data_IF_849910655271
#
_entry.id   IF_849910655271
#
_cell.length_a   1.000
_cell.length_b   1.000
_cell.length_c   1.000
_cell.angle_alpha   90.00
_cell.angle_beta   90.00
_cell.angle_gamma   90.00
#
_symmetry.space_group_name_H-M   'P 1'
#
loop_
_entity.id
_entity.type
_entity.pdbx_description
1 polymer ?
#
# COMPACT_ATOMS: atom_id res chain seq x y z
N UNK A 1 0.38 -16.32 66.34
CA UNK A 1 2.06 -15.94 65.10
C UNK A 1 1.64 -16.57 63.72
N UNK A 2 2.38 -17.87 63.89
CA UNK A 2 2.77 -18.18 62.83
C UNK A 2 1.29 -18.69 61.76
N UNK A 3 0.58 -18.42 61.85
CA UNK A 3 -1.21 -18.43 61.24
C UNK A 3 -1.07 -17.63 60.09
N UNK A 4 -0.80 -16.41 60.37
CA UNK A 4 -0.60 -15.53 59.83
C UNK A 4 0.82 -14.30 58.76
N UNK A 5 1.59 -15.38 59.34
CA UNK A 5 2.94 -15.33 58.31
C UNK A 5 2.69 -15.71 56.83
N UNK A 6 2.11 -16.54 56.41
CA UNK A 6 2.27 -16.98 55.24
C UNK A 6 1.39 -16.61 54.35
N UNK A 7 0.21 -16.16 54.61
CA UNK A 7 -0.11 -15.45 53.93
C UNK A 7 0.13 -14.22 53.41
N UNK A 8 0.47 -13.32 54.64
CA UNK A 8 1.14 -12.00 54.48
C UNK A 8 2.22 -12.02 53.78
N UNK A 9 3.06 -13.94 53.35
CA UNK A 9 4.60 -13.47 52.62
C UNK A 9 4.07 -13.47 51.36
N UNK A 10 2.55 -14.63 51.18
CA UNK A 10 2.21 -14.88 49.93
C UNK A 10 1.59 -13.82 49.25
N UNK A 11 0.82 -12.62 49.59
CA UNK A 11 0.25 -11.33 49.68
C UNK A 11 1.77 -10.37 48.92
N UNK A 12 2.44 -10.25 49.81
CA UNK A 12 4.22 -9.83 49.55
C UNK A 12 5.18 -9.78 48.53
N UNK A 13 4.86 -11.28 48.02
CA UNK A 13 5.67 -11.91 47.19
C UNK A 13 4.33 -11.78 45.79
N UNK A 14 3.39 -11.92 45.86
CA UNK A 14 2.21 -11.45 44.96
C UNK A 14 2.58 -9.85 44.53
N UNK A 15 2.21 -8.84 45.20
CA UNK A 15 2.79 -7.80 45.40
C UNK A 15 4.12 -7.15 44.83
N UNK A 16 5.38 -8.25 44.95
CA UNK A 16 6.18 -7.50 44.62
C UNK A 16 6.73 -8.34 43.18
N UNK A 17 5.54 -9.65 42.62
CA UNK A 17 5.31 -9.66 41.44
C UNK A 17 4.75 -8.75 40.44
N UNK A 18 3.65 -7.59 41.18
CA UNK A 18 3.07 -7.27 40.61
C UNK A 18 3.85 -5.74 40.53
N UNK A 19 5.04 -5.52 41.36
CA UNK A 19 5.65 -4.34 41.42
C UNK A 19 6.73 -4.10 40.18
N UNK A 20 7.20 -5.30 39.00
CA UNK A 20 7.94 -5.39 38.01
C UNK A 20 7.82 -4.13 37.58
N UNK A 21 8.16 -3.49 36.77
CA UNK A 21 7.77 -2.36 35.80
C UNK A 21 7.83 -2.85 34.63
N UNK A 22 6.99 -3.20 34.07
CA UNK A 22 6.68 -4.07 32.73
C UNK A 22 7.06 -3.12 31.56
N UNK A 23 8.29 -2.74 31.64
CA UNK A 23 9.46 -2.06 31.03
C UNK A 23 8.93 -2.58 29.67
N UNK A 24 7.94 -1.44 28.78
CA UNK A 24 7.70 -2.34 27.51
C UNK A 24 8.96 -2.31 26.52
N UNK A 25 8.92 -3.52 26.61
CA UNK A 25 9.88 -3.78 25.38
C UNK A 25 9.79 -3.12 24.16
N UNK A 26 11.23 -2.85 24.18
CA UNK A 26 11.07 -1.74 23.15
C UNK A 26 10.89 -2.65 21.50
N UNK A 27 10.15 -2.13 20.27
CA UNK A 27 10.03 -3.14 19.46
C UNK A 27 11.32 -3.58 18.91
N UNK A 28 11.43 -4.43 18.16
CA UNK A 28 12.30 -5.03 17.30
C UNK A 28 12.76 -4.53 16.20
N UNK A 29 13.78 -4.16 16.00
CA UNK A 29 14.78 -3.34 14.73
C UNK A 29 15.39 -4.17 14.08
N UNK A 30 15.21 -3.93 12.71
CA UNK A 30 16.06 -4.36 11.45
C UNK A 30 16.59 -3.34 10.56
N UNK A 31 17.60 -3.17 10.89
CA UNK A 31 18.42 -2.71 9.83
C UNK A 31 19.34 -3.50 8.39
N UNK A 32 18.43 -2.71 7.24
CA UNK A 32 18.97 -3.16 6.03
C UNK A 32 19.34 -2.76 5.22
N UNK A 33 20.56 -2.97 3.86
CA UNK A 33 21.00 -2.35 3.04
C UNK A 33 21.75 -3.05 2.42
N UNK A 34 21.69 -3.34 0.77
CA UNK A 34 22.24 -4.10 0.16
C UNK A 34 23.54 -4.15 -0.17
N UNK A 35 24.35 -5.58 -0.68
CA UNK A 35 25.50 -6.00 -0.53
C UNK A 35 26.05 -6.33 1.39
N UNK A 36 25.14 -5.97 2.13
CA UNK A 36 25.32 -5.98 3.56
C UNK A 36 26.00 -7.56 4.24
N UNK A 37 26.44 -7.64 4.99
CA UNK A 37 26.56 -9.45 5.41
C UNK A 37 26.35 -9.22 6.79
N UNK A 38 25.57 -8.95 7.55
CA UNK A 38 25.58 -8.31 8.90
C UNK A 38 24.23 -8.68 9.43
N UNK A 39 23.65 -8.93 10.46
CA UNK A 39 22.28 -9.37 10.87
C UNK A 39 21.15 -8.99 11.49
N UNK A 40 21.29 -7.47 11.14
CA UNK A 40 20.26 -6.61 11.25
C UNK A 40 20.02 -6.21 12.33
N UNK A 41 21.35 -6.22 13.58
CA UNK A 41 21.57 -5.62 14.47
C UNK A 41 21.05 -4.38 14.66
N UNK A 42 22.43 -3.61 13.72
CA UNK A 42 22.53 -2.12 13.44
C UNK A 42 22.86 -1.78 12.24
N UNK A 43 23.01 -0.70 12.44
CA UNK A 43 22.96 0.44 10.87
C UNK A 43 24.78 -0.09 10.31
N UNK A 44 25.46 -0.39 11.55
CA UNK A 44 27.23 -0.94 10.89
C UNK A 44 27.36 -2.63 10.74
N UNK A 45 26.07 -3.17 11.34
CA UNK A 45 25.90 -5.01 10.70
C UNK A 45 24.44 -4.90 9.79
N UNK A 46 24.05 -4.30 9.10
CA UNK A 46 22.87 -4.14 8.19
C UNK A 46 23.04 -5.68 7.64
N UNK A 47 21.47 -6.37 7.74
CA UNK A 47 21.12 -7.74 7.87
C UNK A 47 21.28 -7.90 5.78
N UNK A 48 21.90 -8.89 5.82
CA UNK A 48 22.29 -9.17 4.40
C UNK A 48 21.43 -9.25 3.60
N UNK A 49 21.55 -8.41 2.56
CA UNK A 49 20.33 -8.58 1.00
C UNK A 49 21.30 -9.90 0.31
N UNK A 50 20.53 -10.85 -0.23
CA UNK A 50 20.51 -10.90 -1.54
C UNK A 50 19.97 -10.10 -2.61
N UNK A 51 20.57 -9.18 -3.85
CA UNK A 51 19.77 -8.33 -4.70
C UNK A 51 18.73 -9.24 -5.09
N UNK A 52 17.42 -8.55 -4.86
CA UNK A 52 16.41 -9.16 -5.23
C UNK A 52 16.06 -9.76 -6.47
N UNK A 53 16.94 -11.26 -6.75
CA UNK A 53 17.52 -11.83 -8.27
C UNK A 53 16.31 -12.82 -8.53
N UNK A 54 15.11 -12.04 -9.84
CA UNK A 54 14.90 -12.72 -10.59
C UNK A 54 14.96 -14.01 -11.19
N UNK A 55 14.05 -14.65 -10.64
CA UNK A 55 14.27 -16.48 -10.92
C UNK A 55 13.62 -16.53 -12.06
N UNK A 56 13.57 -16.43 -13.42
CA UNK A 56 13.11 -16.40 -14.68
C UNK A 56 12.15 -17.89 -14.86
N UNK A 57 12.72 -18.77 -14.44
CA UNK A 57 12.39 -20.03 -14.27
C UNK A 57 11.37 -21.30 -13.45
N UNK A 58 11.16 -20.19 -12.50
CA UNK A 58 9.85 -20.41 -11.20
C UNK A 58 8.77 -20.41 -11.97
N UNK A 59 7.78 -21.56 -11.67
CA UNK A 59 6.20 -22.16 -12.13
C UNK A 59 5.34 -20.85 -11.25
N UNK A 60 6.09 -19.87 -9.89
CA UNK A 60 5.53 -19.06 -9.58
C UNK A 60 6.37 -17.68 -9.46
N UNK A 61 6.65 -17.05 -10.37
CA UNK A 61 7.79 -16.02 -9.72
C UNK A 61 7.14 -15.13 -9.18
N UNK A 62 7.30 -15.11 -7.55
CA UNK A 62 7.44 -13.88 -6.55
C UNK A 62 9.12 -13.15 -7.04
N UNK A 63 8.93 -11.71 -6.34
CA UNK A 63 10.46 -11.16 -6.47
C UNK A 63 10.81 -12.30 -5.35
N UNK A 64 12.41 -12.53 -5.28
CA UNK A 64 13.62 -13.38 -4.54
C UNK A 64 12.78 -12.85 -2.82
N UNK A 65 12.00 -14.46 -2.03
CA UNK A 65 12.30 -14.69 -0.71
C UNK A 65 13.52 -13.81 0.21
N UNK A 66 14.54 -14.23 -0.48
CA UNK A 66 15.79 -13.94 0.06
C UNK A 66 16.12 -12.45 0.17
N UNK A 67 15.10 -11.37 -0.45
CA UNK A 67 15.50 -9.50 -0.41
C UNK A 67 15.65 -9.74 1.40
N UNK A 68 16.63 -8.55 1.60
CA UNK A 68 16.99 -8.25 2.60
C UNK A 68 15.68 -7.42 3.62
N UNK A 69 14.68 -6.78 2.77
CA UNK A 69 13.33 -6.26 3.73
C UNK A 69 12.39 -7.80 3.56
N UNK A 70 12.37 -8.48 2.65
CA UNK A 70 11.25 -9.63 2.95
C UNK A 70 11.94 -9.99 3.97
N UNK A 71 13.18 -10.32 4.14
CA UNK A 71 13.95 -10.97 5.55
C UNK A 71 13.50 -10.71 6.49
N UNK A 72 14.04 -9.11 6.87
CA UNK A 72 13.33 -8.03 8.10
C UNK A 72 12.10 -8.31 8.25
N UNK A 73 11.17 -8.28 7.37
CA UNK A 73 9.47 -8.18 7.74
C UNK A 73 9.06 -9.72 7.94
N UNK A 74 9.66 -10.82 7.56
CA UNK A 74 9.56 -11.97 8.34
C UNK A 74 10.38 -12.06 10.07
N UNK A 75 11.09 -10.93 10.08
CA UNK A 75 11.62 -11.21 12.08
C UNK A 75 10.85 -10.25 12.66
N UNK A 76 9.75 -9.79 12.09
CA UNK A 76 9.07 -8.57 12.28
C UNK A 76 7.81 -9.36 12.58
N UNK A 77 7.10 -10.45 11.83
CA UNK A 77 5.71 -10.60 11.58
C UNK A 77 4.82 -10.76 12.94
N UNK A 78 5.39 -11.16 14.05
CA UNK A 78 4.95 -11.22 14.92
C UNK A 78 4.76 -10.38 15.83
N UNK A 79 6.14 -9.57 16.21
CA UNK A 79 5.76 -8.81 17.01
C UNK A 79 5.33 -7.01 16.38
N UNK A 80 5.79 -7.00 15.53
CA UNK A 80 5.71 -5.74 14.57
C UNK A 80 6.96 -5.14 14.86
N UNK A 81 7.12 -3.87 14.48
CA UNK A 81 8.44 -3.46 14.46
C UNK A 81 8.73 -2.04 13.71
N UNK A 82 10.13 -1.87 13.82
CA UNK A 82 11.08 -1.15 12.47
C UNK A 82 11.68 -1.82 11.43
N UNK A 83 11.90 -1.74 10.04
CA UNK A 83 12.58 -2.04 9.47
C UNK A 83 13.57 -0.61 9.03
N UNK A 84 14.59 -0.50 9.23
CA UNK A 84 15.55 0.52 8.87
C UNK A 84 16.60 0.17 7.75
N UNK A 85 15.67 1.16 6.05
CA UNK A 85 16.49 1.24 5.42
C UNK A 85 17.82 1.80 5.33
N UNK A 86 18.94 1.64 5.86
CA UNK A 86 20.02 2.50 6.46
C UNK A 86 21.63 2.72 5.11
N UNK A 87 21.01 1.96 4.05
CA UNK A 87 21.59 2.41 2.70
C UNK A 87 20.71 2.13 1.44
N UNK A 88 21.18 2.33 0.15
CA UNK A 88 20.61 1.62 -0.66
C UNK A 88 20.10 0.07 -0.52
N UNK A 89 18.84 0.03 -1.11
CA UNK A 89 18.06 -1.45 -1.42
C UNK A 89 17.47 -0.80 -2.78
N UNK A 90 17.67 -2.28 -3.59
CA UNK A 90 16.97 -2.32 -4.91
C UNK A 90 16.32 -4.24 -4.93
N UNK A 91 15.19 -3.75 -5.14
CA UNK A 91 14.30 -5.01 -5.47
C UNK A 91 13.91 -4.55 -7.15
N UNK A 92 13.87 -6.14 -7.57
CA UNK A 92 14.27 -6.11 -9.48
C UNK A 92 15.44 -6.26 -9.80
N UNK A 93 15.49 -6.89 -10.92
CA UNK A 93 16.96 -6.86 -11.75
C UNK A 93 16.74 -5.49 -12.58
N UNK A 94 17.94 -5.27 -13.14
CA UNK A 94 18.28 -4.31 -14.49
C UNK A 94 17.81 -5.06 -15.34
N UNK A 95 17.18 -4.51 -16.25
CA UNK A 95 16.96 -5.25 -17.66
C UNK A 95 17.24 -6.95 -18.13
N UNK A 96 15.70 -7.69 -18.17
CA UNK A 96 15.49 -8.37 -19.37
C UNK A 96 14.54 -7.68 -20.46
N UNK A 97 15.29 -6.31 -20.98
CA UNK A 97 14.59 -6.46 -22.46
C UNK A 97 14.51 -7.59 -23.30
N UNK A 98 13.15 -8.15 -23.28
CA UNK A 98 13.09 -8.85 -24.23
C UNK A 98 11.68 -9.94 -23.48
N UNK A 99 10.76 -9.98 -24.13
CA UNK A 99 9.53 -10.77 -23.85
C UNK A 99 8.98 -10.49 -22.56
N UNK A 100 8.15 -9.73 -22.10
CA UNK A 100 6.64 -10.45 -21.85
C UNK A 100 6.82 -11.06 -20.47
N UNK A 101 7.91 -10.96 -19.46
CA UNK A 101 8.04 -11.37 -18.16
C UNK A 101 6.60 -10.40 -17.18
N UNK A 102 6.28 -11.11 -16.48
CA UNK A 102 5.40 -10.56 -15.99
C UNK A 102 5.58 -9.97 -14.83
N UNK A 103 4.73 -8.42 -14.61
CA UNK A 103 4.79 -7.76 -13.20
C UNK A 103 4.79 -8.45 -12.15
N UNK A 104 6.12 -8.31 -11.01
CA UNK A 104 5.93 -9.69 -10.06
C UNK A 104 6.10 -8.77 -8.53
N UNK A 105 5.43 -9.53 -8.05
CA UNK A 105 5.40 -8.75 -6.44
C UNK A 105 5.82 -9.53 -5.34
N UNK A 106 6.37 -8.70 -4.39
CA UNK A 106 7.07 -8.84 -3.23
C UNK A 106 6.12 -8.66 -2.15
N UNK A 107 5.51 -10.11 -1.02
CA UNK A 107 4.69 -10.32 -0.43
C UNK A 107 5.47 -10.15 0.87
N UNK A 108 5.43 -9.06 1.22
CA UNK A 108 5.79 -8.47 2.33
C UNK A 108 5.29 -9.05 3.94
N UNK A 109 6.47 -10.00 4.56
CA UNK A 109 6.03 -10.17 6.12
C UNK A 109 4.93 -11.74 6.57
N UNK A 110 4.67 -12.34 5.11
CA UNK A 110 3.71 -13.36 5.55
C UNK A 110 2.64 -13.54 6.20
N UNK A 111 1.74 -12.48 6.36
CA UNK A 111 0.74 -12.61 6.85
C UNK A 111 0.65 -11.85 8.60
N UNK A 112 1.29 -10.98 8.45
CA UNK A 112 2.02 -10.23 9.65
C UNK A 112 0.64 -9.51 10.20
N UNK A 113 0.14 -9.86 11.71
CA UNK A 113 -0.90 -9.05 12.19
C UNK A 113 -0.50 -8.14 13.25
N UNK A 114 1.10 -7.74 13.51
CA UNK A 114 1.36 -6.38 13.99
C UNK A 114 2.12 -5.32 13.17
N UNK A 115 1.91 -4.02 12.77
CA UNK A 115 2.20 -3.15 12.18
C UNK A 115 3.95 -3.12 12.50
N UNK A 116 4.37 -3.16 11.13
CA UNK A 116 5.52 -2.88 10.41
C UNK A 116 5.97 -1.72 9.68
N UNK A 117 6.89 -0.92 10.38
CA UNK A 117 7.13 0.50 9.96
C UNK A 117 8.48 0.73 8.99
N UNK A 118 8.72 1.21 7.51
CA UNK A 118 9.43 1.20 6.88
C UNK A 118 10.11 2.26 7.10
N UNK A 119 11.00 2.90 7.05
CA UNK A 119 12.10 4.32 7.82
C UNK A 119 13.18 3.96 6.63
N UNK A 120 13.85 5.28 6.90
CA UNK A 120 14.98 5.32 6.23
C UNK A 120 15.68 6.98 7.80
N UNK A 121 14.87 7.24 8.68
CA UNK A 121 15.46 7.56 9.80
C UNK A 121 15.11 7.33 11.31
N UNK A 122 16.27 7.04 11.54
CA UNK A 122 15.78 5.98 12.95
C UNK A 122 17.21 6.39 14.12
N UNK A 123 16.66 6.79 15.53
CA UNK A 123 17.64 7.64 16.55
C UNK A 123 17.86 8.34 16.37
N UNK A 124 17.31 9.66 15.67
CA UNK A 124 17.68 10.79 15.41
C UNK A 124 18.74 11.03 13.87
N UNK A 125 19.09 9.30 13.17
CA UNK A 125 19.99 9.68 12.68
C UNK A 125 19.10 9.69 10.73
N UNK A 126 19.46 10.34 10.18
CA UNK A 126 18.73 10.42 8.82
C UNK A 126 19.39 9.79 7.68
N UNK A 127 19.25 8.40 6.88
CA UNK A 127 20.24 8.00 6.49
C UNK A 127 20.31 7.96 4.79
N UNK A 128 19.22 8.76 4.64
CA UNK A 128 18.59 9.18 3.37
C UNK A 128 20.07 10.09 2.92
N UNK A 129 20.38 11.14 3.84
CA UNK A 129 21.71 11.95 4.03
C UNK A 129 23.11 11.26 4.40
N UNK A 130 23.20 10.51 5.20
CA UNK A 130 24.41 9.90 5.24
C UNK A 130 24.67 8.42 4.85
N UNK A 131 24.10 7.88 4.45
CA UNK A 131 24.68 6.38 3.34
C UNK A 131 23.60 6.67 2.41
N UNK A 132 22.98 7.47 1.86
CA UNK A 132 22.20 7.28 0.62
C UNK A 132 21.20 6.13 0.32
N UNK A 133 20.57 6.30 1.21
CA UNK A 133 19.55 5.35 1.75
C UNK A 133 18.45 5.22 1.25
N UNK A 134 18.05 4.58 0.17
CA UNK A 134 16.60 4.36 -0.87
C UNK A 134 16.26 2.99 -0.78
N UNK A 135 14.72 3.00 -1.54
CA UNK A 135 14.10 1.91 -1.83
C UNK A 135 13.91 2.11 -3.31
N UNK A 136 14.90 1.28 -3.73
CA UNK A 136 14.76 1.44 -5.44
C UNK A 136 13.61 0.34 -6.61
N UNK A 137 12.39 0.37 -6.68
CA UNK A 137 11.66 -0.10 -7.67
C UNK A 137 12.17 -0.13 -9.30
N UNK A 138 12.60 -1.41 -9.42
CA UNK A 138 13.32 -1.76 -10.91
C UNK A 138 12.21 -2.61 -11.88
N UNK A 139 12.53 -2.96 -12.80
CA UNK A 139 11.63 -4.01 -13.51
C UNK A 139 12.27 -5.06 -13.07
N UNK A 140 10.90 -6.35 -12.62
CA UNK A 140 9.74 -5.92 -12.52
C UNK A 140 9.04 -6.10 -11.50
N UNK A 141 9.27 -5.47 -10.52
CA UNK A 141 9.19 -4.95 -8.87
C UNK A 141 7.44 -4.40 -8.38
N UNK A 142 7.60 -4.91 -7.93
CA UNK A 142 6.01 -4.17 -6.56
C UNK A 142 6.17 -5.13 -5.48
N UNK A 143 5.40 -4.52 -4.71
CA UNK A 143 5.46 -4.72 -2.76
C UNK A 143 3.75 -4.95 -2.98
N UNK A 144 3.57 -6.03 -2.09
CA UNK A 144 1.92 -6.02 -1.22
C UNK A 144 2.23 -6.67 -0.06
N UNK A 145 2.12 -5.85 1.02
CA UNK A 145 2.14 -5.97 1.72
C UNK A 145 0.88 -6.94 2.76
N UNK A 146 1.37 -7.58 3.56
CA UNK A 146 0.72 -9.02 3.98
C UNK A 146 -0.11 -8.77 5.12
N UNK A 147 0.42 -6.90 5.69
CA UNK A 147 -0.63 -6.88 7.13
C UNK A 147 -0.31 -5.24 7.33
N UNK A 148 -0.45 -5.00 8.41
CA UNK A 148 -0.71 -3.27 8.57
C UNK A 148 0.38 -2.99 8.94
N UNK A 149 1.09 -1.66 7.81
CA UNK A 149 2.34 -1.12 7.37
C UNK A 149 2.16 0.39 7.81
N UNK A 150 3.70 1.29 7.81
CA UNK A 150 3.45 2.16 8.32
C UNK A 150 4.97 2.65 6.89
N UNK A 151 4.61 3.74 6.24
CA UNK A 151 6.02 4.26 5.36
C UNK A 151 6.13 5.51 5.57
N UNK A 152 7.16 5.64 6.04
CA UNK A 152 7.43 7.27 6.50
C UNK A 152 9.52 7.39 6.76
N UNK A 153 9.63 8.77 6.35
CA UNK A 153 10.84 9.34 6.25
C UNK A 153 11.75 8.09 5.34
N UNK A 154 11.42 8.13 4.15
CA UNK A 154 11.60 7.00 3.54
C UNK A 154 11.73 7.95 1.58
N UNK A 155 12.85 7.21 0.98
CA UNK A 155 12.75 7.69 -0.74
C UNK A 155 12.33 6.51 -1.52
N UNK A 156 11.30 6.61 -2.18
CA UNK A 156 11.25 5.44 -2.75
C UNK A 156 11.85 5.61 -4.43
N UNK A 157 12.52 4.81 -5.29
CA UNK A 157 12.82 5.49 -6.60
C UNK A 157 12.37 4.37 -7.33
N UNK A 158 11.73 4.88 -8.52
CA UNK A 158 11.18 4.07 -9.41
C UNK A 158 12.18 3.91 -10.68
N UNK A 159 12.68 2.39 -11.25
CA UNK A 159 13.11 2.54 -12.16
C UNK A 159 12.72 2.44 -13.28
N UNK A 160 11.18 2.49 -13.39
CA UNK A 160 10.18 2.31 -14.63
C UNK A 160 9.10 2.44 -14.15
N UNK A 161 8.10 2.53 -15.02
CA UNK A 161 6.65 3.10 -14.94
C UNK A 161 5.93 1.77 -14.40
N UNK A 162 4.55 2.13 -13.99
CA UNK A 162 3.83 1.43 -13.15
C UNK A 162 4.61 0.47 -12.06
N UNK A 163 4.80 1.12 -10.97
CA UNK A 163 5.21 0.71 -9.86
C UNK A 163 4.52 0.59 -8.24
N UNK A 164 4.17 -0.23 -7.66
CA UNK A 164 3.06 -0.55 -6.93
C UNK A 164 3.42 -0.48 -5.57
N UNK A 165 2.97 -0.33 -4.60
CA UNK A 165 3.04 -0.43 -3.02
C UNK A 165 1.89 -0.88 -2.99
N UNK A 166 1.17 -1.96 -3.01
CA UNK A 166 0.07 -2.31 -2.40
C UNK A 166 -0.13 -2.51 -0.94
N UNK A 167 -1.35 -2.09 -0.16
CA UNK A 167 -1.51 -2.41 1.07
C UNK A 167 -2.29 -3.84 1.66
N UNK A 168 -2.65 -5.03 0.34
CA UNK A 168 -3.04 -5.94 0.74
C UNK A 168 -4.42 -5.50 1.43
N UNK A 169 -4.87 -4.74 1.77
CA UNK A 169 -6.36 -4.27 2.31
C UNK A 169 -6.16 -4.79 3.94
N UNK A 170 -4.74 -4.28 4.09
CA UNK A 170 -4.39 -3.83 5.53
C UNK A 170 -4.57 -2.70 5.63
N UNK A 171 -4.59 -2.07 6.97
CA UNK A 171 -4.44 -0.37 7.29
C UNK A 171 -2.72 -0.36 7.07
N UNK A 172 -2.95 0.84 6.02
CA UNK A 172 -1.22 1.83 5.39
C UNK A 172 -1.52 2.71 6.04
N UNK A 173 -0.23 3.63 6.49
CA UNK A 173 0.18 4.93 6.52
C UNK A 173 1.56 5.10 5.94
N UNK A 174 0.65 6.05 4.86
CA UNK A 174 2.55 6.46 4.31
C UNK A 174 2.82 8.05 5.06
N UNK A 175 3.36 8.46 5.87
CA UNK A 175 3.72 9.90 6.91
C UNK A 175 4.69 10.98 5.87
N UNK A 176 4.29 12.02 5.81
CA UNK A 176 4.98 13.46 5.45
C UNK A 176 6.33 13.47 5.37
N UNK A 177 7.06 12.28 5.76
CA UNK A 177 8.25 12.26 5.58
C UNK A 177 8.51 11.38 4.09
N UNK A 178 7.49 10.36 3.32
CA UNK A 178 7.53 9.58 2.48
C UNK A 178 7.57 10.77 1.07
N UNK A 179 8.23 9.94 0.16
CA UNK A 179 9.00 10.92 -1.01
C UNK A 179 9.15 9.41 -2.60
N UNK A 180 8.75 9.61 -3.31
CA UNK A 180 8.79 9.46 -4.70
C UNK A 180 9.09 9.80 -5.77
N UNK A 181 10.15 8.92 -6.53
CA UNK A 181 10.41 10.06 -7.65
C UNK A 181 11.18 9.17 -9.07
N UNK A 182 11.80 9.38 -10.53
CA UNK A 182 12.49 8.55 -11.29
C UNK A 182 13.80 8.29 -11.08
N UNK A 183 14.36 7.16 -11.21
CA UNK A 183 15.79 6.66 -11.17
C UNK A 183 16.49 8.07 -11.82
N UNK A 184 15.92 7.61 -13.04
CA UNK A 184 16.22 8.91 -13.94
C UNK A 184 15.53 10.05 -14.43
N UNK A 185 16.05 11.23 -13.90
CA UNK A 185 15.98 12.94 -13.72
C UNK A 185 14.94 12.88 -15.01
N UNK A 186 15.26 12.71 -16.17
CA UNK A 186 14.52 12.74 -17.45
C UNK A 186 13.26 12.54 -17.57
N UNK A 187 12.45 12.09 -16.73
CA UNK A 187 11.60 11.59 -16.78
C UNK A 187 10.78 12.15 -14.95
N UNK A 188 10.85 13.27 -14.60
CA UNK A 188 10.85 13.59 -13.45
C UNK A 188 9.26 14.48 -13.49
N UNK A 189 9.19 14.69 -15.03
CA UNK A 189 7.67 15.15 -15.42
C UNK A 189 7.01 14.22 -16.00
N UNK A 190 6.99 13.13 -16.05
CA UNK A 190 6.48 12.08 -16.01
C UNK A 190 5.94 11.07 -14.93
N UNK A 191 4.23 11.37 -14.72
CA UNK A 191 3.67 11.15 -13.67
C UNK A 191 4.08 9.30 -13.83
N UNK A 192 4.49 8.45 -14.90
CA UNK A 192 4.38 7.45 -15.08
C UNK A 192 5.18 6.37 -14.28
N UNK A 193 6.65 7.60 -14.15
CA UNK A 193 7.91 6.96 -13.43
C UNK A 193 7.46 7.92 -12.24
N UNK A 194 6.46 7.52 -11.24
CA UNK A 194 6.18 7.86 -9.82
C UNK A 194 5.56 6.81 -9.23
N UNK A 195 5.92 6.23 -7.63
CA UNK A 195 5.22 5.44 -7.32
C UNK A 195 3.68 5.60 -7.32
N UNK A 196 2.65 4.27 -7.80
CA UNK A 196 1.41 4.34 -6.98
C UNK A 196 0.58 3.38 -5.97
N UNK A 197 0.40 4.16 -5.12
CA UNK A 197 -0.83 3.64 -3.56
C UNK A 197 -1.49 3.14 -3.99
N UNK A 198 -2.19 1.40 -3.35
CA UNK A 198 -3.41 0.77 -3.60
C UNK A 198 -3.36 0.36 -2.03
N UNK A 199 -4.98 0.60 -1.59
CA UNK A 199 -5.04 0.28 -0.50
C UNK A 199 -5.70 -1.73 -0.49
N UNK A 200 -6.09 -2.29 -1.84
CA UNK A 200 -5.22 -3.37 -1.36
C UNK A 200 -4.46 -4.44 -2.51
N UNK A 201 -4.94 -5.53 -3.41
CA UNK A 201 -3.96 -5.88 -3.95
C UNK A 201 -4.18 -5.74 -5.53
N UNK A 202 -3.25 -6.57 -6.38
CA UNK A 202 -3.04 -6.53 -7.33
C UNK A 202 -4.10 -7.82 -8.38
N UNK A 203 -4.13 -8.91 -7.32
CA UNK A 203 -4.25 -10.04 -8.26
C UNK A 203 -5.13 -10.95 -7.28
N UNK A 204 -5.85 -10.30 -6.30
CA UNK A 204 -6.62 -11.37 -5.07
C UNK A 204 -8.09 -11.60 -6.09
N UNK A 205 -8.35 -12.63 -6.24
CA UNK A 205 -9.97 -12.73 -6.81
C UNK A 205 -11.07 -12.38 -6.15
N UNK A 206 -11.08 -12.40 -4.48
CA UNK A 206 -12.35 -11.98 -3.83
C UNK A 206 -11.51 -11.28 -2.43
N UNK A 207 -11.29 -10.43 -1.51
CA UNK A 207 -11.34 -9.90 -0.68
C UNK A 207 -12.15 -9.67 0.11
N UNK A 208 -12.80 -10.13 1.63
CA UNK A 208 -13.92 -9.47 2.44
C UNK A 208 -13.31 -8.67 3.53
N UNK A 209 -12.57 -7.46 2.74
CA UNK A 209 -11.73 -6.56 3.78
C UNK A 209 -11.95 -5.33 3.42
N UNK A 210 -12.27 -4.13 4.93
CA UNK A 210 -11.83 -2.97 4.00
C UNK A 210 -10.78 -2.15 3.47
N UNK A 211 -11.02 -1.41 2.48
CA UNK A 211 -9.51 -0.81 2.17
C UNK A 211 -9.73 0.34 3.11
N UNK A 212 -8.18 0.81 3.93
CA UNK A 212 -8.37 1.79 4.94
C UNK A 212 -6.55 1.99 4.40
N UNK A 213 -6.63 3.30 3.73
CA UNK A 213 -5.06 3.79 3.32
C UNK A 213 -5.46 5.28 4.19
N UNK A 214 -3.96 5.72 4.49
CA UNK A 214 -3.83 7.09 5.06
C UNK A 214 -2.87 7.57 4.27
N UNK A 215 -2.65 8.42 3.61
CA UNK A 215 -1.62 9.22 2.91
C UNK A 215 -1.34 10.88 3.69
N UNK A 216 0.12 10.92 4.12
CA UNK A 216 0.28 12.23 4.77
C UNK A 216 0.79 13.03 4.09
N UNK A 217 1.76 12.33 2.98
CA UNK A 217 2.63 13.27 2.03
C UNK A 217 3.26 12.66 1.18
N UNK A 218 4.22 13.23 0.21
CA UNK A 218 4.94 12.32 -0.86
C UNK A 218 4.30 12.24 -1.98
N UNK A 219 4.83 12.09 -3.36
CA UNK A 219 4.77 12.26 -4.55
C UNK A 219 4.68 11.12 -5.29
N UNK A 220 2.93 11.11 -6.38
CA UNK A 220 2.47 9.76 -6.54
C UNK A 220 2.48 10.07 -8.00
N UNK A 221 2.23 8.90 -9.02
CA UNK A 221 1.80 8.53 -10.00
C UNK A 221 -0.02 8.12 -9.75
N UNK A 222 -0.29 7.21 -8.64
CA UNK A 222 -2.00 7.01 -8.65
C UNK A 222 -1.78 6.99 -7.63
N UNK A 223 -3.15 6.82 -6.76
CA UNK A 223 -4.04 6.40 -5.29
C UNK A 223 -5.50 5.71 -5.41
N UNK A 224 -5.01 4.55 -4.94
CA UNK A 224 -6.16 3.62 -5.14
C UNK A 224 -6.89 3.11 -3.91
N UNK A 225 -8.22 3.50 -3.16
CA UNK A 225 -8.59 3.10 -2.29
C UNK A 225 -8.46 1.94 -1.73
N UNK A 226 -9.34 0.60 -2.78
CA UNK A 226 -9.58 -0.87 -3.27
C UNK A 226 -8.28 -1.36 -4.07
N UNK A 227 -8.76 -2.19 -5.24
CA UNK A 227 -7.25 -2.86 -5.53
C UNK A 227 -6.86 -2.05 -7.04
N UNK A 228 -5.92 -2.35 -7.50
CA UNK A 228 -5.61 -2.13 -8.68
C UNK A 228 -6.65 -3.19 -9.68
N UNK A 229 -6.74 -4.31 -9.62
CA UNK A 229 -7.32 -5.26 -10.68
C UNK A 229 -7.04 -5.66 -11.29
N UNK A 230 -7.44 -6.93 -12.31
CA UNK A 230 -6.66 -6.99 -13.93
C UNK A 230 -8.33 -7.74 -14.41
N UNK A 231 -8.86 -7.38 -14.28
CA UNK A 231 -10.45 -7.49 -14.85
C UNK A 231 -11.72 -8.10 -13.93
N UNK A 232 -12.49 -8.54 -14.43
CA UNK A 232 -13.35 -8.65 -13.09
C UNK A 232 -13.85 -9.53 -12.34
N UNK A 233 -12.83 -10.70 -12.76
CA UNK A 233 -13.24 -11.76 -11.67
C UNK A 233 -12.18 -11.67 -10.09
N UNK A 234 -11.55 -9.89 -10.08
CA UNK A 234 -10.98 -9.65 -9.11
C UNK A 234 -11.62 -8.18 -8.61
N UNK A 235 -12.73 -8.97 -7.80
CA UNK A 235 -13.73 -8.17 -6.87
C UNK A 235 -13.77 -7.72 -5.55
N UNK A 236 -13.66 -6.44 -5.15
CA UNK A 236 -13.19 -6.05 -3.90
C UNK A 236 -14.54 -6.38 -3.01
N UNK A 237 -14.21 -6.65 -2.03
CA UNK A 237 -15.73 -6.52 -1.08
C UNK A 237 -15.22 -6.04 0.18
N UNK A 238 -15.83 -4.90 0.52
CA UNK A 238 -16.15 -3.94 2.16
C UNK A 238 -15.87 -2.45 1.35
N UNK A 239 -16.13 -2.18 2.79
CA UNK A 239 -16.24 -0.27 2.67
C UNK A 239 -14.59 -0.06 2.10
N UNK A 240 -14.09 0.83 1.79
CA UNK A 240 -13.04 1.73 1.16
C UNK A 240 -13.04 3.75 2.01
N UNK A 241 -12.14 3.35 3.02
CA UNK A 241 -11.74 4.66 3.38
C UNK A 241 -10.10 5.54 3.55
N UNK A 242 -10.48 6.14 2.44
CA UNK A 242 -9.05 6.73 1.94
C UNK A 242 -9.30 8.30 2.43
N UNK A 243 -7.88 8.54 3.71
CA UNK A 243 -7.49 9.74 4.02
C UNK A 243 -6.63 10.46 3.47
N UNK A 244 -6.53 11.87 2.61
CA UNK A 244 -5.36 12.61 1.99
C UNK A 244 -4.98 13.79 2.66
N UNK A 245 -4.16 14.11 3.55
CA UNK A 245 -3.69 14.93 4.43
C UNK A 245 -2.75 15.47 4.19
N UNK A 246 -2.13 15.33 2.85
CA UNK A 246 -1.00 15.81 2.27
C UNK A 246 -0.16 15.11 0.88
N UNK A 247 0.32 16.12 0.55
CA UNK A 247 1.05 15.10 -0.66
C UNK A 247 0.83 15.44 -2.27
N UNK A 248 1.62 15.40 -3.33
CA UNK A 248 1.39 15.20 -4.55
C UNK A 248 0.69 14.30 -5.67
N UNK A 249 -0.26 14.66 -6.03
CA UNK A 249 -0.75 13.77 -6.62
C UNK A 249 -1.00 14.03 -8.23
N UNK A 250 -0.08 13.57 -9.07
CA UNK A 250 0.26 14.03 -10.13
C UNK A 250 -0.88 13.06 -11.16
N UNK A 251 -1.27 11.77 -11.14
CA UNK A 251 -2.26 10.85 -11.78
C UNK A 251 -3.45 10.90 -10.66
N UNK A 252 -4.28 9.50 -11.38
CA UNK A 252 -5.33 9.95 -10.40
C UNK A 252 -5.82 8.93 -8.88
N UNK A 253 -6.84 9.87 -7.91
CA UNK A 253 -6.85 9.66 -6.63
C UNK A 253 -8.24 8.77 -6.95
N UNK A 254 -8.48 7.19 -6.76
CA UNK A 254 -9.62 6.47 -7.11
C UNK A 254 -10.16 5.80 -5.57
N UNK A 255 -11.27 5.98 -5.45
CA UNK A 255 -11.86 5.14 -4.27
C UNK A 255 -11.95 3.87 -4.41
N UNK A 256 -12.30 3.23 -5.93
CA UNK A 256 -12.73 2.39 -5.63
C UNK A 256 -11.18 1.24 -6.40
N UNK A 257 -11.67 0.60 -7.58
CA UNK A 257 -10.66 -0.13 -8.61
C UNK A 257 -9.52 0.90 -9.47
N UNK A 258 -8.63 0.53 -9.74
CA UNK A 258 -8.23 1.32 -11.07
C UNK A 258 -8.20 0.98 -12.41
N UNK A 259 -8.57 -1.06 -12.53
CA UNK A 259 -8.81 -1.57 -13.61
C UNK A 259 -10.00 -1.22 -14.30
N UNK A 260 -10.73 -0.59 -15.56
CA UNK A 260 -11.90 -0.60 -16.06
C UNK A 260 -12.60 -1.74 -15.79
N UNK A 261 -12.48 -2.99 -15.33
CA UNK A 261 -13.74 -3.49 -15.36
C UNK A 261 -13.90 -4.17 -14.12
N UNK A 262 -13.13 -4.04 -13.26
CA UNK A 262 -12.96 -4.60 -12.11
C UNK A 262 -13.66 -3.48 -10.84
N UNK A 263 -14.89 -4.37 -10.12
CA UNK A 263 -15.81 -3.63 -9.61
C UNK A 263 -15.60 -3.78 -8.13
N UNK A 264 -16.02 -2.87 -7.22
CA UNK A 264 -15.83 -3.11 -5.93
C UNK A 264 -17.13 -3.23 -5.31
N UNK A 265 -17.87 -3.78 -4.11
CA UNK A 265 -18.46 -3.63 -3.30
C UNK A 265 -18.66 -2.93 -2.41
N UNK A 266 -19.73 -2.04 -1.35
CA UNK A 266 -19.25 -1.66 0.21
C UNK A 266 -19.33 -0.25 -0.77
N UNK A 267 -19.50 0.62 0.55
CA UNK A 267 -19.63 1.95 0.58
C UNK A 267 -18.10 2.92 0.10
N UNK A 268 -17.88 3.76 -0.41
CA UNK A 268 -16.69 4.71 -0.35
C UNK A 268 -16.39 6.17 0.32
N UNK A 269 -15.51 6.24 1.18
CA UNK A 269 -15.46 6.92 1.68
C UNK A 269 -14.55 8.41 1.51
N UNK A 270 -13.74 9.15 0.44
CA UNK A 270 -12.94 9.92 0.67
C UNK A 270 -12.51 11.31 1.12
N UNK A 271 -12.03 11.08 2.13
CA UNK A 271 -11.48 12.86 2.73
C UNK A 271 -9.83 13.04 2.76
N UNK A 272 -10.24 14.22 2.00
CA UNK A 272 -9.21 15.41 1.22
C UNK A 272 -9.07 16.17 2.72
N UNK A 273 -7.66 16.54 3.25
CA UNK A 273 -7.58 17.77 4.29
C UNK A 273 -6.42 18.55 3.86
N UNK A 274 -5.67 17.82 2.86
CA UNK A 274 -4.58 18.87 2.03
C UNK A 274 -3.83 18.04 0.83
N UNK A 275 -3.01 18.94 0.28
CA UNK A 275 -2.49 18.20 -0.79
C UNK A 275 -2.75 19.08 -1.83
N UNK A 276 -1.63 18.79 -3.24
CA UNK A 276 -1.90 19.15 -5.02
C UNK A 276 -1.96 17.85 -5.98
N UNK A 277 -3.46 18.54 -6.06
CA UNK A 277 -3.95 17.60 -6.92
C UNK A 277 -3.77 18.19 -8.67
N UNK A 278 -3.26 17.33 -9.55
CA UNK A 278 -2.92 17.74 -11.01
C UNK A 278 -4.02 16.31 -11.59
N UNK A 279 -4.27 15.50 -11.45
CA UNK A 279 -4.94 14.01 -11.85
C UNK A 279 -6.51 14.31 -11.28
N UNK A 280 -7.12 13.01 -11.65
CA UNK A 280 -8.53 13.08 -11.46
C UNK A 280 -8.59 12.71 -10.12
N UNK A 281 -10.24 13.30 -9.25
CA UNK A 281 -10.27 12.78 -7.53
C UNK A 281 -11.76 12.21 -8.33
N UNK A 282 -11.59 10.74 -8.50
CA UNK A 282 -12.74 9.97 -8.74
C UNK A 282 -13.06 9.28 -7.23
N UNK A 283 -14.79 9.41 -6.78
CA UNK A 283 -15.42 8.68 -6.27
C UNK A 283 -15.24 7.24 -6.24
N UNK A 284 -15.15 6.51 -7.08
CA UNK A 284 -15.33 5.26 -7.90
C UNK A 284 -14.87 5.30 -9.29
N UNK A 285 -13.76 3.98 -9.51
CA UNK A 285 -13.19 3.94 -10.77
C UNK A 285 -14.19 3.50 -11.88
N UNK A 286 -13.87 3.24 -13.23
CA UNK A 286 -14.64 2.63 -14.07
C UNK A 286 -14.87 1.41 -14.15
N UNK A 287 -14.45 0.61 -12.90
CA UNK A 287 -15.07 -0.90 -12.45
C UNK A 287 -16.36 -0.53 -12.40
N UNK A 288 -16.86 0.39 -11.87
CA UNK A 288 -18.33 0.61 -10.69
C UNK A 288 -18.06 -0.56 -9.61
N UNK A 289 -19.73 -0.24 -9.10
CA UNK A 289 -19.77 -1.45 -8.29
C UNK A 289 -20.80 -2.64 -8.79
N UNK A 290 -20.43 -3.48 -7.53
CA UNK A 290 -21.78 -5.00 -8.08
C UNK A 290 -22.83 -5.20 -7.44
N UNK A 291 -22.43 -4.01 -5.99
CA UNK A 291 -24.03 -3.83 -5.39
C UNK A 291 -25.15 -2.84 -5.73
N UNK A 292 -25.82 -2.92 -5.66
CA UNK A 292 -26.90 -1.77 -6.31
C UNK A 292 -27.13 -0.34 -5.13
N UNK A 293 -26.97 -1.19 -4.06
CA UNK A 293 -26.74 0.19 -2.36
C UNK A 293 -25.64 1.02 -2.11
N UNK A 294 -24.38 0.35 -2.88
CA UNK A 294 -23.17 1.25 -2.29
C UNK A 294 -23.43 2.68 -2.37
N UNK A 295 -22.58 3.38 -1.45
CA UNK A 295 -22.72 5.19 -1.61
C UNK A 295 -21.43 5.42 -1.70
N UNK A 296 -21.02 6.41 -2.27
CA UNK A 296 -20.01 7.13 -2.96
C UNK A 296 -19.62 8.52 -1.76
N UNK A 297 -18.72 9.21 -0.55
CA UNK A 297 -18.84 10.53 -0.29
C UNK A 297 -17.24 10.57 -0.55
N UNK A 298 -17.34 12.00 -1.00
CA UNK A 298 -16.02 12.45 -1.30
C UNK A 298 -15.87 13.52 -0.50
N UNK A 299 -15.53 13.74 0.54
CA UNK A 299 -15.24 14.96 1.69
C UNK A 299 -13.92 16.10 0.98
N UNK A 300 -14.05 17.36 1.18
CA UNK A 300 -12.95 18.23 0.90
C UNK A 300 -12.95 19.47 1.79
N UNK A 301 -11.89 18.94 2.96
CA UNK A 301 -11.72 20.01 4.04
C UNK A 301 -10.76 21.37 3.25
N UNK A 302 -9.74 20.73 2.83
CA UNK A 302 -8.58 21.46 1.87
C UNK A 302 -7.88 21.06 1.20
N UNK A 303 -7.15 21.56 0.02
CA UNK A 303 -5.84 20.90 -0.69
C UNK A 303 -5.96 21.98 -1.92
N UNK A 304 -5.13 21.94 -3.24
CA UNK A 304 -5.13 22.74 -3.82
C UNK A 304 -5.38 21.86 -5.50
N UNK A 305 -6.46 22.60 -5.80
CA UNK A 305 -7.02 21.77 -7.12
C UNK A 305 -7.00 22.77 -8.87
N UNK A 306 -5.96 23.41 -8.55
CA UNK A 306 -6.16 24.72 -9.73
C UNK A 306 -5.54 24.04 -10.95
N UNK A 307 -4.54 22.93 -10.93
CA UNK A 307 -4.39 22.12 -12.36
C UNK A 307 -5.09 20.68 -12.20
N UNK A 308 -6.34 20.82 -11.26
CA UNK A 308 -7.01 19.33 -11.30
C UNK A 308 -7.56 19.40 -12.80
N UNK A 309 -7.51 17.68 -13.29
CA UNK A 309 -8.27 17.03 -14.06
C UNK A 309 -9.86 17.17 -14.03
N UNK A 310 -10.20 16.98 -12.92
CA UNK A 310 -11.81 16.35 -12.65
C UNK A 310 -12.42 16.22 -11.32
N UNK A 311 -13.59 16.61 -10.87
CA UNK A 311 -13.45 16.07 -9.53
C UNK A 311 -14.84 15.27 -9.78
N UNK A 312 -14.96 13.71 -9.69
CA UNK A 312 -16.04 13.05 -10.50
C UNK A 312 -16.63 12.37 -9.42
N UNK A 313 -18.20 12.08 -9.49
CA UNK A 313 -18.42 10.83 -8.71
C UNK A 313 -17.66 9.20 -8.96
N UNK A 314 -18.12 8.94 -9.73
CA UNK A 314 -17.69 8.00 -10.61
C UNK A 314 -16.35 8.86 -11.89
N UNK A 315 -15.79 7.45 -12.66
CA UNK A 315 -14.62 7.40 -13.96
C UNK A 315 -15.93 7.47 -14.56
N UNK A 316 -15.49 7.52 -16.16
CA UNK A 316 -16.02 7.76 -17.38
C UNK A 316 -15.85 6.42 -17.89
N UNK A 317 -16.82 5.75 -18.49
CA UNK A 317 -16.86 4.87 -19.41
C UNK A 317 -17.47 3.37 -18.02
N UNK A 318 -18.06 3.77 -17.32
CA UNK A 318 -18.10 2.64 -16.41
C UNK A 318 -18.88 1.25 -16.56
N UNK A 319 -18.66 0.08 -15.99
CA UNK A 319 -18.66 -1.44 -16.64
C UNK A 319 -19.14 -2.04 -15.93
N UNK A 320 -19.59 -1.30 -14.78
CA UNK A 320 -20.85 -2.32 -14.07
C UNK A 320 -21.87 -1.03 -13.32
N UNK A 321 -22.37 -1.52 -12.10
CA UNK A 321 -23.09 -0.40 -11.28
C UNK A 321 -22.75 1.39 -11.02
N UNK A 322 -23.46 1.86 -11.54
CA UNK A 322 -23.42 3.53 -10.59
C UNK A 322 -23.56 3.33 -9.30
N UNK A 323 -22.88 4.30 -8.35
CA UNK A 323 -23.66 4.69 -7.04
C UNK A 323 -25.05 4.86 -6.64
N UNK A 324 -25.70 4.35 -6.25
CA UNK A 324 -26.91 4.21 -5.62
C UNK A 324 -27.03 5.87 -4.86
N UNK A 325 -26.10 6.44 -4.17
CA UNK A 325 -26.26 7.70 -4.13
C UNK A 325 -24.30 8.46 -3.75
N UNK A 326 -24.48 9.56 -4.78
CA UNK A 326 -22.97 9.99 -4.66
C UNK A 326 -22.89 11.67 -3.95
N UNK A 327 -22.33 11.69 -2.75
CA UNK A 327 -22.13 13.44 -2.25
C UNK A 327 -20.73 13.41 -2.36
N UNK A 328 -20.63 14.91 -2.96
CA UNK A 328 -19.19 16.22 -2.59
C UNK A 328 -19.77 16.52 -1.26
N UNK A 329 -18.61 16.57 -0.67
CA UNK A 329 -19.24 17.65 1.17
C UNK A 329 -18.07 18.58 0.78
N UNK A 330 -18.30 19.92 0.46
CA UNK A 330 -17.19 20.82 0.37
C UNK A 330 -17.24 21.86 1.56
N UNK A 331 -18.75 21.20 2.66
CA UNK A 331 -18.84 22.35 3.86
C UNK A 331 -17.46 22.99 4.76
N UNK A 332 -16.17 22.56 4.62
CA UNK A 332 -15.39 22.73 5.49
C UNK A 332 -14.27 23.80 4.36
N UNK A 333 -14.24 23.32 3.18
CA UNK A 333 -13.50 23.70 2.19
C UNK A 333 -13.10 25.42 2.54
N UNK A 334 -11.71 25.51 2.60
CA UNK A 334 -11.66 26.91 2.93
C UNK A 334 -10.55 28.08 1.39
N UNK A 335 -11.12 27.06 0.10
CA UNK A 335 -10.16 28.18 -0.56
C UNK A 335 -10.91 28.31 -1.62
N UNK A 336 -11.02 28.69 -3.36
CA UNK A 336 -11.70 28.76 -4.52
C UNK A 336 -12.99 27.70 -4.64
N UNK A 337 -14.16 27.64 -3.83
CA UNK A 337 -15.31 27.44 -4.34
C UNK A 337 -15.66 27.31 -5.58
N UNK A 338 -15.65 28.19 -6.13
CA UNK A 338 -16.40 28.57 -7.68
C UNK A 338 -15.33 27.74 -8.44
N UNK A 339 -13.85 27.98 -8.54
CA UNK A 339 -12.95 26.94 -9.57
C UNK A 339 -13.27 25.68 -9.20
N UNK A 340 -13.58 25.02 -7.71
CA UNK A 340 -13.50 23.77 -6.99
C UNK A 340 -14.59 23.12 -8.06
N UNK A 341 -15.97 24.26 -7.82
CA UNK A 341 -17.53 23.67 -8.15
C UNK A 341 -17.32 23.37 -10.42
N UNK A 342 -15.76 24.31 -10.66
CA UNK A 342 -16.26 23.75 -11.93
C UNK A 342 -15.93 22.88 -13.04
N UNK A 343 -14.59 22.19 -11.60
CA UNK A 343 -13.79 20.95 -12.07
C UNK A 343 -15.12 19.71 -11.52
N UNK A 344 -16.09 19.86 -10.80
CA UNK A 344 -16.77 18.91 -10.28
C UNK A 344 -17.56 18.42 -11.45
N UNK A 345 -18.28 17.30 -11.20
CA UNK A 345 -19.02 16.30 -12.15
C UNK A 345 -19.75 15.26 -11.77
N UNK A 346 -20.74 15.15 -11.80
CA UNK A 346 -21.79 13.47 -11.78
C UNK A 346 -21.86 13.08 -9.97
N UNK A 347 -22.12 14.20 -9.07
CA UNK A 347 -22.66 14.17 -7.51
C UNK A 347 -23.87 14.30 -7.74
N UNK A 348 -24.67 13.67 -7.14
CA UNK A 348 -26.20 13.65 -6.76
C UNK A 348 -26.42 14.80 -6.10
N UNK A 349 -25.48 14.76 -4.66
CA UNK A 349 -25.74 16.08 -3.77
C UNK A 349 -24.56 16.77 -3.73
N UNK A 350 -24.49 18.13 -3.31
CA UNK A 350 -23.36 18.57 -2.87
C UNK A 350 -23.30 19.24 -2.25
N UNK A 351 -22.79 19.62 -0.97
CA UNK A 351 -23.02 20.03 0.37
C UNK A 351 -21.97 20.83 0.00
N UNK A 352 -22.49 22.43 0.07
CA UNK A 352 -21.51 23.75 -0.04
C UNK A 352 -21.31 24.34 1.45
N UNK A 353 -20.62 24.83 1.37
CA UNK A 353 -19.92 25.87 2.69
C UNK A 353 -21.46 26.74 2.77
N UNK A 354 -21.63 27.36 4.16
CA UNK A 354 -22.56 28.05 4.61
C UNK A 354 -21.90 29.70 4.05
N UNK A 355 -23.31 30.38 3.56
CA UNK A 355 -23.14 31.78 2.84
C UNK A 355 -22.46 31.50 1.43
N UNK A 356 -22.30 30.26 1.21
CA UNK A 356 -21.58 30.33 -0.47
C UNK A 356 -23.07 30.72 -1.29
N UNK A 357 -22.94 31.81 -2.35
CA UNK A 357 -23.96 31.80 -3.27
C UNK A 357 -23.05 31.90 -4.63
N UNK A 358 -24.04 31.25 -5.72
CA UNK A 358 -23.59 30.88 -6.86
C UNK A 358 -24.18 32.43 -7.66
N UNK A 359 -22.60 32.79 -8.01
CA UNK A 359 -22.88 33.81 -8.88
C UNK A 359 -23.08 33.69 -10.42
N UNK A 360 -24.31 33.34 -10.57
CA UNK A 360 -24.78 32.86 -12.08
C UNK A 360 -24.54 33.89 -13.20
N UNK A 361 -23.40 33.99 -13.87
CA UNK A 361 -23.19 35.01 -15.20
C UNK A 361 -24.10 34.23 -16.41
N UNK A 362 -25.02 34.82 -15.56
CA UNK A 362 -26.61 35.19 -17.40
C UNK A 362 -25.55 35.48 -18.29
N UNK A 363 -25.22 34.04 -19.35
CA UNK A 363 -24.79 34.25 -20.59
C UNK A 363 -25.52 35.56 -21.33
N UNK A 364 -25.11 35.68 -22.10
CA UNK A 364 -25.94 36.90 -22.81
C UNK A 364 -26.19 36.56 -24.03
N UNK A 365 -27.70 36.72 -23.82
CA UNK A 365 -28.66 36.61 -24.86
C UNK A 365 -28.34 36.00 -26.38
N UNK A 366 -28.51 34.56 -26.65
CA UNK A 366 -27.67 34.41 -28.05
C UNK A 366 -29.04 34.94 -29.25
N UNK A 367 -28.76 36.42 -29.66
CA UNK A 367 -29.78 36.74 -31.19
C UNK A 367 -29.87 35.68 -31.80
N UNK A 368 -31.13 35.51 -32.11
CA UNK A 368 -31.48 34.30 -33.39
C UNK A 368 -30.90 34.60 -34.71
N UNK A 369 -30.01 32.99 -34.80
CA UNK A 369 -29.23 33.23 -36.67
C UNK A 369 -30.91 32.72 -37.29
N UNK A 370 -31.07 33.25 -38.48
CA UNK A 370 -32.06 32.64 -39.50
C UNK A 370 -31.90 31.12 -39.86
N UNK A 371 -32.65 30.61 -39.80
CA UNK A 371 -32.71 29.11 -40.78
C UNK A 371 -32.65 28.98 -41.87
N UNK A 372 -31.82 28.53 -42.63
CA UNK A 372 -30.86 27.39 -43.62
C UNK A 372 -31.17 26.32 -43.72
N UNK A 373 -32.33 25.71 -44.19
CA UNK A 373 -32.74 24.70 -44.53
C UNK A 373 -31.52 24.00 -45.81
N UNK A 374 -31.03 23.24 -45.88
CA UNK A 374 -30.48 22.27 -46.88
C UNK A 374 -30.48 21.12 -46.64
N UNK A 375 -30.75 20.15 -48.18
CA UNK A 375 -31.20 18.77 -47.97
C UNK A 375 -30.53 17.56 -48.20
N UNK A 376 -30.07 16.56 -47.85
CA UNK A 376 -29.33 15.19 -47.95
C UNK A 376 -29.12 15.32 -49.31
N UNK A 377 -27.81 14.57 -49.38
CA UNK A 377 -27.78 13.29 -50.66
C UNK A 377 -27.39 11.94 -49.77
N UNK A 378 -28.16 10.94 -49.76
CA UNK A 378 -27.98 9.48 -50.46
C UNK A 378 -26.83 8.90 -50.05
N UNK A 379 -26.65 7.36 -49.76
CA UNK A 379 -25.98 6.30 -49.57
C UNK A 379 -25.55 5.85 -50.61
N UNK A 380 -24.39 5.40 -50.75
CA UNK A 380 -24.07 4.61 -51.47
C UNK A 380 -22.74 3.39 -50.77
N UNK A 381 -22.98 2.09 -51.50
CA UNK A 381 -22.45 0.91 -50.97
C UNK A 381 -21.09 0.14 -51.37
N UNK A 382 -20.66 -0.08 -50.24
CA UNK A 382 -19.39 -1.98 -50.77
C UNK A 382 -18.07 -1.74 -51.36
N UNK A 383 -17.34 -2.37 -51.34
CA UNK A 383 -16.96 -3.81 -50.86
C UNK A 383 -16.11 -4.17 -49.71
N UNK A 384 -16.43 -5.69 -49.45
CA UNK A 384 -14.96 -6.84 -48.90
C UNK A 384 -13.89 -6.80 -49.73
N UNK A 385 -13.52 -7.36 -48.81
CA UNK A 385 -11.88 -8.35 -49.21
C UNK A 385 -11.03 -8.57 -47.80
N UNK A 386 -11.18 -9.61 -46.91
CA UNK A 386 -10.55 -11.00 -47.65
C UNK A 386 -9.04 -11.20 -47.17
N UNK A 387 -8.80 -12.33 -46.34
CA UNK A 387 -7.64 -12.98 -46.14
C UNK A 387 -6.07 -12.40 -46.26
N UNK A 388 -5.75 -12.63 -45.26
CA UNK A 388 -3.78 -14.00 -45.48
C UNK A 388 -3.72 -14.43 -43.84
N UNK A 389 -3.23 -15.73 -43.73
CA UNK A 389 -2.55 -16.44 -42.98
C UNK A 389 -1.26 -16.13 -43.22
N UNK A 390 -0.44 -16.23 -42.14
CA UNK A 390 1.27 -16.36 -41.83
C UNK A 390 1.26 -17.18 -40.71
N UNK A 391 1.33 -19.02 -40.40
CA UNK A 391 1.77 -19.63 -39.79
C UNK A 391 3.58 -19.70 -39.81
N UNK A 392 3.59 -20.94 -38.83
CA UNK A 392 5.36 -20.81 -38.62
C UNK A 392 6.32 -20.13 -37.71
N UNK A 393 7.17 -20.85 -36.73
CA UNK A 393 7.44 -22.39 -36.61
C UNK A 393 8.67 -22.47 -35.30
N UNK A 394 8.19 -23.36 -34.85
CA UNK A 394 9.36 -23.95 -33.49
C UNK A 394 10.43 -23.73 -33.99
N UNK A 395 11.06 -23.55 -32.92
CA UNK A 395 12.95 -24.33 -32.74
C UNK A 395 12.89 -24.55 -31.25
N UNK A 396 13.11 -25.65 -31.45
CA UNK A 396 14.30 -26.08 -29.88
C UNK A 396 15.72 -26.06 -29.60
N UNK A 397 16.23 -26.16 -27.98
CA UNK A 397 17.68 -26.28 -27.84
C UNK A 397 18.01 -26.23 -26.67
N UNK A 398 18.30 -27.27 -25.69
CA UNK A 398 19.37 -27.57 -25.40
C UNK A 398 20.15 -26.98 -23.73
N UNK A 399 19.72 -27.79 -22.51
CA UNK A 399 20.30 -27.93 -21.33
C UNK A 399 21.47 -27.85 -21.42
N UNK A 400 22.57 -27.86 -20.51
CA UNK A 400 22.93 -28.42 -19.55
C UNK A 400 23.59 -28.19 -18.14
N UNK A 401 23.61 -29.49 -17.65
CA UNK A 401 23.66 -29.42 -15.99
C UNK A 401 24.76 -28.88 -15.24
N UNK A 402 24.47 -28.40 -14.16
CA UNK A 402 25.96 -29.04 -13.41
C UNK A 402 25.58 -28.76 -11.94
N UNK A 403 25.78 -29.92 -10.97
CA UNK A 403 26.21 -30.50 -10.22
C UNK A 403 26.76 -29.76 -8.48
N UNK A 404 26.76 -30.69 -7.64
CA UNK A 404 26.11 -29.75 -6.36
C UNK A 404 27.62 -30.10 -4.76
N UNK A 405 27.29 -29.36 -3.94
CA UNK A 405 28.18 -30.07 -2.63
C UNK A 405 28.98 -29.44 -1.69
N UNK A 406 29.65 -28.95 -1.03
CA UNK A 406 28.84 -29.29 0.55
C UNK A 406 28.80 -28.54 1.03
N UNK A 407 28.12 -28.90 2.59
CA UNK A 407 27.63 -27.98 3.51
C UNK A 407 28.86 -28.19 4.80
N UNK A 408 28.59 -27.09 5.74
CA UNK A 408 29.48 -26.90 7.63
C UNK A 408 29.28 -26.06 7.62
N UNK A 409 29.14 -25.55 8.93
CA UNK A 409 28.63 -25.79 9.60
C UNK A 409 27.73 -25.25 11.02
N UNK A 410 26.74 -25.50 11.82
CA UNK A 410 25.43 -25.23 12.75
C UNK A 410 26.19 -24.39 14.11
N UNK A 411 25.98 -23.03 13.87
CA UNK A 411 26.44 -22.48 15.08
C UNK A 411 24.85 -22.22 16.06
N UNK A 412 25.21 -22.64 17.21
CA UNK A 412 24.11 -22.80 18.59
C UNK A 412 24.84 -21.18 19.27
N UNK A 413 23.38 -20.39 19.91
CA UNK A 413 23.60 -19.23 20.01
C UNK A 413 22.25 -18.35 20.63
N UNK A 414 21.08 -19.23 20.38
CA UNK A 414 19.71 -18.23 20.84
C UNK A 414 19.33 -18.00 22.12
N UNK A 415 18.89 -16.95 22.79
CA UNK A 415 18.42 -16.35 24.35
C UNK A 415 17.18 -17.66 24.74
N UNK A 416 17.35 -18.67 23.92
CA UNK A 416 15.88 -19.72 24.87
C UNK A 416 16.28 -20.14 26.21
N UNK A 417 17.41 -19.99 26.85
CA UNK A 417 17.64 -19.62 27.66
C UNK A 417 16.94 -19.04 28.86
N UNK A 418 16.61 -18.19 28.70
CA UNK A 418 16.32 -17.07 29.20
C UNK A 418 14.80 -16.84 29.64
N UNK A 419 13.97 -17.46 28.90
CA UNK A 419 12.42 -17.62 28.62
C UNK A 419 12.49 -18.82 29.47
N UNK A 420 12.86 -20.05 29.18
CA UNK A 420 12.99 -21.49 29.47
C UNK A 420 13.30 -21.15 30.87
N UNK A 421 13.77 -20.51 31.45
CA UNK A 421 14.37 -20.33 32.63
C UNK A 421 12.89 -19.31 33.54
N UNK A 422 12.93 -18.64 32.88
CA UNK A 422 11.46 -17.98 33.74
C UNK A 422 10.26 -18.74 33.68
N UNK A 423 9.92 -19.60 32.49
CA UNK A 423 9.19 -20.49 33.10
C UNK A 423 9.08 -21.71 33.78
N UNK A 424 10.25 -22.28 33.62
CA UNK A 424 10.61 -23.37 35.12
C UNK A 424 10.20 -22.75 36.62
N UNK A 425 11.01 -21.40 36.90
CA UNK A 425 10.96 -20.66 37.44
C UNK A 425 9.80 -20.66 38.36
N UNK A 426 8.28 -20.33 37.38
CA UNK A 426 6.98 -19.83 37.57
C UNK A 426 6.63 -21.35 38.35
N UNK A 427 6.66 -22.41 37.75
CA UNK A 427 6.17 -23.47 37.52
C UNK A 427 6.73 -23.83 38.75
N UNK A 428 8.04 -24.01 39.24
CA UNK A 428 8.51 -24.74 40.40
C UNK A 428 8.14 -23.69 42.04
N UNK A 429 7.68 -22.49 41.69
CA UNK A 429 6.91 -21.78 42.84
C UNK A 429 5.68 -22.47 42.58
N UNK A 430 4.97 -22.25 41.70
CA UNK A 430 3.07 -22.57 41.67
C UNK A 430 3.46 -24.64 42.22
N UNK A 431 4.43 -25.58 41.89
CA UNK A 431 4.57 -26.48 42.48
C UNK A 431 4.78 -26.71 44.47
N UNK A 432 5.80 -25.86 44.26
CA UNK A 432 6.13 -25.87 46.09
C UNK A 432 4.92 -25.22 46.16
N UNK A 433 4.19 -23.93 46.22
CA UNK A 433 2.89 -23.43 47.19
C UNK A 433 1.88 -24.58 46.96
N UNK A 434 1.62 -25.23 45.89
CA UNK A 434 0.45 -26.54 45.81
C UNK A 434 0.91 -27.44 46.85
N UNK A 435 2.18 -27.84 47.36
CA UNK A 435 2.47 -28.91 48.33
C UNK A 435 2.56 -28.47 49.64
N UNK A 436 2.94 -27.02 50.27
CA UNK A 436 3.01 -26.72 51.18
C UNK A 436 1.54 -26.43 51.41
N UNK A 437 0.02 -26.06 50.69
CA UNK A 437 -1.45 -26.21 50.78
C UNK A 437 -1.85 -27.71 51.13
N UNK A 438 -1.29 -28.42 50.17
CA UNK A 438 -1.63 -30.08 50.62
C UNK A 438 -0.87 -30.73 51.63
N UNK A 439 -0.37 -30.19 52.50
CA UNK A 439 0.74 -30.76 53.43
C UNK A 439 0.04 -30.50 54.38
N UNK A 440 -0.99 -29.14 54.56
CA UNK A 440 -1.54 -28.42 55.87
C UNK A 440 -2.95 -29.14 55.71
N UNK A 441 -3.48 -30.13 55.00
CA UNK A 441 -4.87 -30.25 55.04
C UNK A 441 -4.96 -31.83 55.50
N UNK A 442 -3.71 -32.26 56.39
CA UNK A 442 -3.65 -33.69 57.18
C UNK A 442 -3.92 -33.06 58.23
#
# INVERSE_FOLDING_TARGET
MKKFLIPLLATLLLAALCAIPMQAAELPVVFIADGATGDGSSADSPLQATTGNYDATATNPHLDKDTAIYQAALKLKETGGTIVICGPVVLGKAQVRGNGANDRDLYLGENHTAPITITSVYNGVDYRQTNNASLTLTECAHIVCMGPTNWDNLTVLCGNTNRYICAGFYPCVVGEGFDSKPVDETYKDDPAYYVSFVGGERYKKVEDRAGDLTINGGTFNNVCGAQKGIGSNYAHVGDVSLTLNGGTFLGNVIGTSFHNTTPSTGNVNITINGGTFKGTVNGAGAGGFKNDDATVTVTINGGEFADCLGINDIDVGVSNNIPKLSMLNIANYKGDVGALLATVSYFDEIVKPEGYVETTTAAPETTAAPETTTAAPETTAAPETTAADAETTAADAEEPETTAAPAAPKAEGGNTGLIIGIVVAVVVVIAVVAVIVLKKKK
#
